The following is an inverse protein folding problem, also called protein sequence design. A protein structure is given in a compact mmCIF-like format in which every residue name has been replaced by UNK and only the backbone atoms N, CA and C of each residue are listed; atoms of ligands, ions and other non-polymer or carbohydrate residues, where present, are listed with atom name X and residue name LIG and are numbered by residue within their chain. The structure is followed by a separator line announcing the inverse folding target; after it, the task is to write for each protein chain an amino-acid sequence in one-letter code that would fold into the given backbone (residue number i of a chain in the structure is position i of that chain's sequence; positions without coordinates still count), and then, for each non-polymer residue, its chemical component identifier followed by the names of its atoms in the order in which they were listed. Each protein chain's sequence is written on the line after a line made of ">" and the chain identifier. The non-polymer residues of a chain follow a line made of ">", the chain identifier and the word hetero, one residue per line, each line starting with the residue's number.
data_IF_382637838785
#
_entry.id   IF_382637838785
#
_cell.length_a   1.000
_cell.length_b   1.000
_cell.length_c   1.000
_cell.angle_alpha   90.00
_cell.angle_beta   90.00
_cell.angle_gamma   90.00
#
_symmetry.space_group_name_H-M   'P 1'
#
loop_
_entity.id
_entity.type
_entity.pdbx_description
1 polymer ?
#
# COMPACT_ATOMS: atom_id res chain seq x y z
N UNK A 1 10.10 5.83 7.83
CA UNK A 1 8.97 5.87 7.22
C UNK A 1 8.37 7.41 7.56
N UNK A 2 8.90 8.79 7.56
CA UNK A 2 8.08 9.63 7.49
C UNK A 2 6.59 9.80 6.76
N UNK A 3 6.45 9.77 6.12
CA UNK A 3 5.41 9.13 4.79
C UNK A 3 5.29 8.01 4.25
N UNK A 4 3.88 7.86 3.66
CA UNK A 4 3.34 6.69 3.27
C UNK A 4 3.21 6.59 1.83
N UNK A 5 3.43 5.72 0.79
CA UNK A 5 2.99 5.41 -0.01
C UNK A 5 2.08 4.39 -0.88
N UNK A 6 2.13 4.03 -2.23
CA UNK A 6 1.38 2.39 -3.17
C UNK A 6 2.19 2.71 -4.16
N UNK A 7 3.43 2.73 -4.66
CA UNK A 7 4.15 2.80 -5.82
C UNK A 7 3.56 1.75 -6.74
N UNK A 8 3.16 0.67 -6.71
CA UNK A 8 2.43 -0.21 -7.45
C UNK A 8 1.10 0.68 -8.03
N UNK A 9 0.51 1.40 -7.49
CA UNK A 9 -0.56 2.20 -8.54
C UNK A 9 0.12 3.35 -9.28
N UNK A 10 1.47 2.97 -9.66
CA UNK A 10 1.86 3.62 -11.08
C UNK A 10 1.68 2.59 -12.24
N UNK A 11 1.17 1.22 -12.65
CA UNK A 11 0.90 0.18 -12.77
C UNK A 11 -0.25 0.52 -13.94
N UNK A 12 -1.07 0.55 -13.53
CA UNK A 12 -2.73 1.05 -13.97
C UNK A 12 -2.72 1.84 -14.81
N UNK A 13 -2.26 3.26 -14.95
CA UNK A 13 -2.50 3.79 -16.35
C UNK A 13 -1.18 4.03 -17.00
N UNK A 14 0.08 3.69 -16.52
CA UNK A 14 1.01 3.61 -17.74
C UNK A 14 0.47 1.87 -18.15
N UNK A 15 0.18 1.03 -18.01
CA UNK A 15 -0.19 -0.13 -18.63
C UNK A 15 -1.08 0.88 -19.55
N UNK A 16 -2.18 1.16 -18.86
CA UNK A 16 -3.14 1.94 -20.30
C UNK A 16 -3.13 2.67 -21.09
N UNK A 17 -2.50 3.20 -20.97
CA UNK A 17 -1.49 3.88 -22.30
C UNK A 17 -0.63 3.14 -22.83
N UNK A 18 -0.15 1.98 -22.47
CA UNK A 18 1.14 1.42 -23.12
C UNK A 18 0.14 0.84 -23.92
N UNK A 19 -1.30 0.21 -23.80
CA UNK A 19 -2.01 -0.71 -24.86
C UNK A 19 -2.94 0.06 -25.27
N UNK A 20 -2.87 1.29 -25.40
CA UNK A 20 -4.07 2.05 -26.40
C UNK A 20 -3.06 3.09 -27.47
N UNK A 21 -1.98 2.67 -26.92
CA UNK A 21 -0.91 3.18 -28.22
C UNK A 21 -0.55 1.83 -29.10
N UNK A 22 -0.25 0.93 -28.43
CA UNK A 22 0.26 -0.24 -28.89
C UNK A 22 1.83 -0.15 -28.73
N UNK A 23 1.85 -0.06 -27.32
CA UNK A 23 3.36 -0.18 -26.98
C UNK A 23 3.99 -1.28 -26.85
N UNK A 24 5.45 -2.10 -26.84
CA UNK A 24 5.39 -2.77 -26.18
C UNK A 24 5.94 -3.27 -24.91
N UNK A 25 6.82 -4.69 -24.36
CA UNK A 25 6.78 -4.91 -22.71
C UNK A 25 7.88 -4.28 -22.17
N UNK A 26 9.08 -3.98 -23.38
CA UNK A 26 10.49 -2.97 -22.94
C UNK A 26 9.89 -1.85 -22.14
N UNK A 27 9.02 -1.02 -23.36
CA UNK A 27 8.98 0.33 -23.30
C UNK A 27 7.92 0.75 -21.97
N UNK A 28 7.15 -0.68 -21.81
CA UNK A 28 5.94 -0.39 -20.44
C UNK A 28 7.07 -1.01 -19.20
N UNK A 29 8.07 -1.62 -19.15
CA UNK A 29 8.75 -1.87 -18.37
C UNK A 29 9.53 -0.36 -18.24
N UNK A 30 10.10 0.19 -18.71
CA UNK A 30 11.07 1.49 -18.72
C UNK A 30 9.92 2.61 -18.27
N UNK A 31 8.60 2.58 -18.26
CA UNK A 31 7.18 3.31 -18.04
C UNK A 31 7.76 3.24 -16.69
N UNK A 32 7.26 1.75 -15.92
CA UNK A 32 7.07 1.16 -14.57
C UNK A 32 8.30 1.87 -13.78
N UNK A 33 9.25 1.55 -14.34
CA UNK A 33 10.63 1.58 -13.18
C UNK A 33 10.91 3.38 -13.27
N UNK A 34 10.49 4.03 -14.12
CA UNK A 34 10.67 5.55 -13.93
C UNK A 34 9.11 6.20 -13.07
N UNK A 35 8.38 5.88 -12.98
CA UNK A 35 7.00 6.22 -12.06
C UNK A 35 7.56 5.34 -10.85
N UNK A 36 7.97 4.67 -10.66
CA UNK A 36 8.45 4.24 -8.86
C UNK A 36 9.93 4.60 -8.85
N UNK A 37 10.53 5.23 -9.63
CA UNK A 37 12.31 5.92 -9.46
C UNK A 37 11.16 7.17 -8.40
N UNK A 38 10.53 7.75 -9.33
CA UNK A 38 10.11 9.08 -9.19
C UNK A 38 9.22 9.20 -7.56
N UNK A 39 8.14 8.49 -7.92
CA UNK A 39 7.56 8.17 -6.42
C UNK A 39 7.86 8.02 -5.00
N UNK A 40 9.07 7.19 -5.66
CA UNK A 40 10.18 6.63 -3.87
C UNK A 40 11.10 7.72 -3.33
N UNK A 41 11.46 8.48 -4.83
CA UNK A 41 12.28 8.96 -3.84
C UNK A 41 12.03 10.34 -3.59
N UNK A 42 10.38 11.00 -4.39
CA UNK A 42 10.03 11.77 -3.99
C UNK A 42 9.41 11.54 -2.05
N UNK A 43 8.48 10.61 -2.10
CA UNK A 43 8.47 10.00 -0.55
C UNK A 43 9.59 10.02 0.50
N UNK A 44 10.89 9.52 -0.14
CA UNK A 44 11.66 9.62 1.10
C UNK A 44 12.41 11.39 0.92
N UNK A 45 12.31 12.38 0.18
CA UNK A 45 12.41 13.72 0.31
C UNK A 45 11.39 14.42 1.02
N UNK A 46 10.34 14.08 1.13
CA UNK A 46 8.98 15.16 0.99
C UNK A 46 7.86 14.29 1.63
N UNK A 47 7.50 14.48 3.00
CA UNK A 47 7.10 14.25 3.61
C UNK A 47 5.48 14.74 3.70
N UNK A 48 4.76 14.20 2.60
CA UNK A 48 3.35 14.87 2.49
C UNK A 48 2.95 14.60 3.84
N UNK A 49 2.46 14.03 4.74
CA UNK A 49 1.82 13.00 5.81
C UNK A 49 1.72 14.23 6.91
N UNK A 50 3.31 14.91 7.19
CA UNK A 50 3.32 16.18 7.73
C UNK A 50 2.61 17.39 7.65
N UNK A 51 2.30 17.77 6.55
CA UNK A 51 1.21 18.84 5.98
C UNK A 51 -0.11 18.25 5.77
N UNK A 52 -0.74 16.99 6.09
CA UNK A 52 -2.17 16.22 6.01
C UNK A 52 -2.19 16.91 4.66
N UNK A 53 -1.70 16.42 3.65
CA UNK A 53 -1.61 16.01 2.11
C UNK A 53 -1.99 14.41 2.06
N UNK A 54 -2.78 14.21 0.96
CA UNK A 54 -2.82 12.66 0.90
C UNK A 54 -1.43 12.63 0.05
N UNK A 55 -1.09 11.31 0.10
CA UNK A 55 0.06 10.74 -0.54
C UNK A 55 0.05 10.38 -1.99
N UNK A 56 -1.24 10.34 -2.20
CA UNK A 56 -1.31 10.53 -4.25
C UNK A 56 -0.78 11.59 -5.39
N UNK A 57 -0.52 12.89 -4.09
CA UNK A 57 0.07 14.19 -4.45
C UNK A 57 1.69 13.96 -5.27
N UNK A 58 2.47 12.85 -4.47
CA UNK A 58 3.63 11.97 -5.24
C UNK A 58 3.14 11.45 -6.40
N UNK A 59 1.48 10.81 -6.68
CA UNK A 59 1.05 9.74 -7.40
C UNK A 59 1.37 10.06 -8.95
N UNK A 60 0.52 11.62 -8.91
CA UNK A 60 0.18 12.25 -10.29
C UNK A 60 1.18 12.23 -11.04
N UNK A 61 2.53 13.26 -10.27
CA UNK A 61 3.18 13.78 -11.22
C UNK A 61 4.53 12.32 -11.82
N UNK A 62 3.98 11.26 -10.71
CA UNK A 62 5.43 10.19 -11.09
C UNK A 62 4.91 9.15 -12.07
N UNK A 63 3.22 9.09 -12.18
CA UNK A 63 2.54 8.47 -13.35
C UNK A 63 3.15 8.82 -14.54
N UNK A 64 2.37 10.25 -14.74
CA UNK A 64 3.38 11.15 -15.67
C UNK A 64 4.94 11.28 -16.34
N UNK A 65 5.44 11.09 -15.68
CA UNK A 65 6.83 10.88 -15.56
C UNK A 65 6.56 9.44 -16.27
N UNK A 66 6.47 8.80 -15.38
CA UNK A 66 6.17 7.18 -16.36
C UNK A 66 5.89 7.25 -17.62
N UNK A 67 4.40 7.67 -17.92
CA UNK A 67 3.85 8.19 -19.02
C UNK A 67 4.87 8.70 -20.23
N UNK A 68 5.40 9.74 -20.30
CA UNK A 68 6.55 9.83 -20.64
C UNK A 68 7.50 9.30 -21.34
N UNK A 69 8.18 8.49 -19.95
CA UNK A 69 8.95 7.68 -20.52
C UNK A 69 8.42 6.64 -21.08
N UNK A 70 7.46 5.91 -20.95
CA UNK A 70 6.97 4.81 -22.00
C UNK A 70 6.65 5.08 -23.59
N UNK A 71 6.46 6.62 -23.56
CA UNK A 71 5.94 7.53 -24.92
C UNK A 71 7.34 8.00 -25.76
N UNK A 72 8.38 7.95 -25.22
CA UNK A 72 9.89 8.65 -25.47
C UNK A 72 9.43 10.20 -25.90
N UNK A 73 8.67 10.60 -24.93
CA UNK A 73 8.44 11.99 -25.40
C UNK A 73 9.82 13.20 -24.59
N UNK A 74 9.60 14.08 -25.63
CA UNK A 74 10.80 15.14 -25.47
C UNK A 74 10.78 15.56 -23.84
N UNK A 75 12.06 16.15 -23.06
CA UNK A 75 11.75 16.53 -21.00
C UNK A 75 11.06 18.15 -21.61
N UNK A 76 10.97 18.84 -22.26
CA UNK A 76 9.72 19.97 -22.29
C UNK A 76 8.31 19.61 -22.20
N UNK A 77 7.76 18.05 -22.82
CA UNK A 77 6.30 18.03 -22.77
C UNK A 77 6.18 17.16 -21.74
N UNK A 78 7.65 16.04 -21.65
CA UNK A 78 7.57 15.66 -19.72
C UNK A 78 6.95 16.39 -18.52
N UNK A 79 7.86 17.46 -18.38
CA UNK A 79 7.78 19.35 -17.76
C UNK A 79 6.82 19.18 -17.40
N UNK A 80 6.05 19.26 -18.51
CA UNK A 80 4.46 20.18 -18.06
C UNK A 80 3.59 18.88 -17.90
N UNK A 81 3.67 17.81 -18.27
CA UNK A 81 2.82 16.65 -17.74
C UNK A 81 3.08 16.59 -16.30
N UNK A 82 3.83 16.44 -15.69
CA UNK A 82 4.55 16.32 -14.55
C UNK A 82 4.05 17.67 -13.78
N UNK A 83 3.71 18.88 -14.22
CA UNK A 83 3.55 20.41 -13.91
C UNK A 83 2.40 20.07 -13.18
N UNK A 84 1.51 20.08 -14.05
CA UNK A 84 -0.09 19.76 -14.32
C UNK A 84 -0.86 18.75 -13.66
N UNK A 85 -0.15 17.42 -13.14
CA UNK A 85 -0.36 16.31 -12.68
C UNK A 85 -0.39 16.64 -10.94
N UNK A 86 0.36 17.12 -11.04
CA UNK A 86 0.98 17.27 -9.36
C UNK A 86 0.00 18.63 -9.00
N UNK A 87 -0.29 19.72 -9.97
CA UNK A 87 -1.27 21.03 -10.00
C UNK A 87 -2.70 20.10 -9.16
N UNK A 88 -3.25 19.08 -10.23
CA UNK A 88 -4.44 18.60 -10.06
C UNK A 88 -5.22 17.37 -9.29
N UNK A 89 -3.96 16.77 -8.43
CA UNK A 89 -3.37 15.94 -7.67
C UNK A 89 -3.20 15.55 -6.14
N UNK A 90 -2.87 17.01 -5.92
CA UNK A 90 -2.96 17.36 -4.53
C UNK A 90 -4.11 18.09 -3.85
N UNK A 91 -4.46 16.56 -3.15
CA UNK A 91 -5.20 16.79 -2.10
C UNK A 91 -5.60 16.63 -1.04
N UNK A 92 -6.57 17.17 0.46
CA UNK A 92 -5.89 16.92 2.10
C UNK A 92 -6.33 15.74 2.23
N UNK A 93 -5.83 15.09 3.19
CA UNK A 93 -5.19 13.75 3.94
C UNK A 93 -6.95 13.40 4.23
N UNK A 94 -8.28 14.39 4.06
CA UNK A 94 -9.61 13.78 5.43
C UNK A 94 -10.04 12.67 4.23
N UNK A 95 -9.32 12.53 3.15
CA UNK A 95 -9.74 10.87 2.60
C UNK A 95 -9.63 9.48 3.74
N UNK A 96 -8.38 9.92 4.75
CA UNK A 96 -7.82 8.66 5.23
C UNK A 96 -8.39 9.26 6.20
N UNK A 97 -9.72 9.75 7.18
CA UNK A 97 -9.80 10.34 8.65
C UNK A 97 -11.19 9.71 9.00
N UNK A 98 -11.14 9.65 9.95
CA UNK A 98 -12.59 9.76 10.24
C UNK A 98 -13.36 8.12 10.01
N UNK A 99 -14.17 8.54 9.54
CA UNK A 99 -15.29 7.71 8.70
C UNK A 99 -14.91 7.41 7.31
N UNK A 100 -13.82 6.61 7.20
CA UNK A 100 -13.20 6.38 5.82
C UNK A 100 -14.41 5.46 5.03
N UNK A 101 -14.19 6.70 3.48
CA UNK A 101 -14.94 6.56 2.57
C UNK A 101 -14.37 5.14 1.34
N UNK A 102 -15.08 5.13 0.25
CA UNK A 102 -14.73 4.16 -0.47
C UNK A 102 -14.06 5.16 -1.41
N UNK A 103 -13.73 6.12 -0.95
CA UNK A 103 -12.92 7.53 -1.90
C UNK A 103 -11.33 6.95 -1.75
N UNK A 104 -10.85 6.86 -0.28
CA UNK A 104 -9.79 5.64 -0.36
C UNK A 104 -8.90 5.25 -1.55
N UNK A 105 -10.30 4.16 -1.58
CA UNK A 105 -9.60 3.19 -2.81
C UNK A 105 -9.76 3.75 -4.10
N UNK A 106 -10.48 5.00 -4.56
CA UNK A 106 -10.50 5.34 -6.13
C UNK A 106 -9.67 6.68 -6.04
N UNK A 107 -8.92 7.49 -5.18
CA UNK A 107 -7.75 8.08 -4.80
C UNK A 107 -6.28 8.29 -5.74
N UNK A 108 -6.20 7.13 -5.44
CA UNK A 108 -4.82 6.40 -6.55
C UNK A 108 -5.65 6.71 -7.97
N UNK A 109 -6.57 5.67 -8.24
CA UNK A 109 -6.51 5.77 -10.10
C UNK A 109 -7.61 7.12 -10.36
N UNK A 110 -8.14 8.09 -9.56
CA UNK A 110 -8.33 9.45 -9.87
C UNK A 110 -6.56 10.59 -10.18
N UNK A 111 -5.63 9.88 -9.33
CA UNK A 111 -4.33 10.40 -9.48
C UNK A 111 -4.05 10.10 -11.35
N UNK A 112 -3.76 8.42 -11.12
CA UNK A 112 -3.74 7.60 -12.52
C UNK A 112 -4.39 8.61 -14.16
N UNK A 113 -5.51 8.98 -13.59
CA UNK A 113 -6.45 8.75 -14.80
C UNK A 113 -5.65 10.32 -15.15
N UNK A 114 -5.86 11.50 -13.59
CA UNK A 114 -4.89 13.20 -14.02
C UNK A 114 -4.17 13.17 -15.05
N UNK A 115 -2.42 11.97 -14.42
CA UNK A 115 -1.84 11.71 -15.64
C UNK A 115 -1.82 11.30 -16.33
N UNK A 116 -2.55 10.70 -17.26
CA UNK A 116 -3.05 10.17 -18.50
C UNK A 116 -3.51 11.46 -19.13
N UNK A 117 -4.31 12.38 -18.89
CA UNK A 117 -4.76 13.19 -19.30
C UNK A 117 -3.72 14.64 -18.69
N UNK A 118 -2.74 14.78 -18.32
CA UNK A 118 -1.76 15.87 -18.32
C UNK A 118 -0.47 15.42 -19.17
N UNK A 119 -0.47 14.21 -19.45
CA UNK A 119 0.49 13.98 -20.51
C UNK A 119 -0.18 14.13 -22.03
N UNK A 120 -1.34 13.63 -22.22
CA UNK A 120 -1.94 13.91 -23.60
C UNK A 120 -1.82 15.48 -23.47
N UNK A 121 -2.34 16.28 -23.20
CA UNK A 121 -2.76 18.18 -22.91
C UNK A 121 -1.57 18.06 -23.26
N UNK A 122 -0.65 18.10 -22.36
CA UNK A 122 1.06 18.19 -22.68
C UNK A 122 1.69 18.13 -24.01
N UNK A 123 1.00 16.54 -24.66
CA UNK A 123 1.64 16.36 -25.77
C UNK A 123 1.04 17.30 -27.34
N UNK A 124 -0.04 17.54 -26.87
CA UNK A 124 -0.71 19.18 -27.40
C UNK A 124 -0.13 20.34 -27.66
N UNK A 125 0.71 20.48 -27.02
CA UNK A 125 1.02 21.72 -26.69
C UNK A 125 0.80 22.69 -25.83
N UNK A 126 -0.23 22.33 -25.05
CA UNK A 126 -0.57 23.03 -23.48
C UNK A 126 0.53 23.01 -22.44
N UNK A 127 0.61 24.10 -21.82
CA UNK A 127 1.50 24.22 -20.93
C UNK A 127 1.23 24.59 -18.98
N UNK A 128 1.70 23.95 -18.08
CA UNK A 128 0.71 23.91 -16.85
C UNK A 128 1.63 25.37 -16.31
N UNK A 129 1.37 25.52 -14.94
CA UNK A 129 1.69 26.20 -13.82
C UNK A 129 2.97 25.70 -13.41
N UNK A 130 4.04 27.75 -13.50
CA UNK A 130 5.50 26.86 -13.61
C UNK A 130 6.18 27.97 -12.62
N UNK A 131 7.05 27.40 -12.09
CA UNK A 131 7.44 25.76 -11.18
C UNK A 131 6.22 25.73 -10.80
N UNK A 132 5.70 24.67 -10.57
CA UNK A 132 4.82 24.02 -9.80
C UNK A 132 5.24 24.08 -8.14
N UNK A 133 6.29 23.11 -7.79
CA UNK A 133 6.80 22.78 -6.73
C UNK A 133 7.42 24.16 -5.93
N UNK A 134 8.35 25.06 -6.62
CA UNK A 134 9.17 26.43 -6.26
C UNK A 134 8.32 27.15 -6.52
N UNK A 135 7.77 27.38 -7.17
CA UNK A 135 7.23 28.51 -7.76
C UNK A 135 6.26 29.86 -6.02
N UNK A 136 6.32 31.22 -6.19
CA UNK A 136 6.08 32.03 -5.72
C UNK A 136 4.37 31.57 -4.25
N UNK A 137 3.15 31.22 -5.66
CA UNK A 137 2.75 30.18 -5.50
C UNK A 137 2.43 28.49 -5.53
N UNK A 138 3.56 28.33 -5.03
CA UNK A 138 3.61 26.58 -5.59
C UNK A 138 3.19 26.27 -4.30
N UNK A 139 2.98 24.88 -4.76
CA UNK A 139 3.41 23.57 -3.51
C UNK A 139 4.03 23.68 -2.38
N UNK A 140 5.21 23.99 -2.44
CA UNK A 140 5.99 24.38 -1.81
C UNK A 140 5.86 25.25 -0.28
N UNK A 141 5.59 26.42 -1.04
CA UNK A 141 5.44 27.69 -0.39
C UNK A 141 4.11 27.74 0.50
N UNK A 142 2.65 26.86 -0.44
CA UNK A 142 1.53 27.37 0.24
C UNK A 142 0.91 26.39 1.16
N UNK A 143 1.54 24.66 0.27
CA UNK A 143 0.98 23.67 1.18
C UNK A 143 1.99 22.76 1.77
N UNK A 144 3.27 23.12 1.95
CA UNK A 144 4.55 22.37 3.04
C UNK A 144 5.18 22.95 3.70
N UNK A 145 6.27 23.33 3.87
CA UNK A 145 6.91 24.03 4.46
C UNK A 145 7.30 25.65 4.74
N UNK A 146 6.77 25.80 3.38
CA UNK A 146 6.52 27.88 3.75
C UNK A 146 7.44 28.44 1.81
N UNK A 147 7.40 29.28 1.79
CA UNK A 147 8.16 29.73 0.63
C UNK A 147 10.37 29.77 0.56
N UNK A 148 10.32 29.85 1.78
CA UNK A 148 12.00 29.70 1.96
C UNK A 148 12.50 28.25 1.88
N UNK A 149 11.47 26.99 2.06
CA UNK A 149 11.71 26.08 2.06
C UNK A 149 12.14 24.94 0.71
N UNK A 150 13.42 23.94 1.18
CA UNK A 150 14.04 23.47 -0.19
C UNK A 150 13.74 21.95 0.34
N UNK A 151 13.62 21.26 -0.56
CA UNK A 151 13.91 19.84 -0.72
C UNK A 151 14.70 19.13 -1.97
N UNK A 152 15.98 18.17 -1.53
CA UNK A 152 16.47 17.41 -1.98
C UNK A 152 15.70 16.03 -2.87
N UNK A 153 15.51 15.58 -3.82
CA UNK A 153 15.10 14.52 -4.40
C UNK A 153 16.29 13.78 -4.72
N UNK A 154 16.51 12.84 -4.69
CA UNK A 154 17.76 11.76 -4.94
C UNK A 154 17.50 11.11 -6.18
N UNK A 155 17.40 11.64 -7.18
CA UNK A 155 17.16 11.01 -8.60
C UNK A 155 18.85 10.56 -9.27
N UNK A 156 18.72 9.68 -9.77
CA UNK A 156 19.89 8.74 -10.45
C UNK A 156 20.50 9.73 -11.51
N UNK A 157 21.48 9.74 -11.52
CA UNK A 157 22.59 10.08 -12.58
C UNK A 157 22.33 9.68 -13.99
N UNK A 158 22.56 10.47 -15.04
CA UNK A 158 22.55 9.86 -16.34
C UNK A 158 23.61 8.74 -16.34
N UNK A 159 22.95 7.43 -16.35
CA UNK A 159 23.43 6.53 -17.05
C UNK A 159 23.44 5.24 -15.60
N UNK A 160 23.00 5.74 -14.55
CA UNK A 160 22.53 4.98 -13.03
C UNK A 160 21.49 4.57 -13.98
N UNK A 161 21.35 2.71 -13.21
CA UNK A 161 20.01 2.32 -12.66
C UNK A 161 18.84 2.76 -11.68
N UNK A 162 17.87 2.56 -12.50
CA UNK A 162 16.48 2.58 -11.69
C UNK A 162 16.32 1.58 -10.77
N UNK A 163 16.86 2.16 -9.43
CA UNK A 163 16.42 0.82 -8.56
C UNK A 163 15.13 0.86 -7.56
N UNK A 164 14.73 1.92 -7.17
CA UNK A 164 14.09 2.58 -6.12
C UNK A 164 12.84 1.43 -5.91
N UNK A 165 12.51 1.03 -7.29
CA UNK A 165 11.43 -0.42 -6.88
C UNK A 165 11.90 -1.30 -5.85
N UNK A 166 13.22 -2.21 -5.67
CA UNK A 166 13.71 -2.54 -5.23
C UNK A 166 13.89 -1.73 -3.28
N UNK A 167 13.81 -0.69 -2.70
CA UNK A 167 13.33 -0.13 -1.58
C UNK A 167 11.59 -0.42 -1.24
N UNK A 168 10.80 -0.90 -1.92
CA UNK A 168 9.64 -1.03 -1.53
C UNK A 168 9.03 -2.60 -0.86
N UNK A 169 8.13 -2.34 -0.16
CA UNK A 169 7.66 -3.80 0.59
C UNK A 169 6.25 -4.04 0.32
N UNK A 170 6.62 -5.31 0.11
CA UNK A 170 5.27 -6.32 -0.11
C UNK A 170 4.57 -6.70 0.83
N UNK A 171 3.25 -6.97 0.70
CA UNK A 171 2.15 -7.30 1.37
C UNK A 171 2.18 -8.55 1.46
N UNK A 172 2.27 -9.68 2.09
CA UNK A 172 1.33 -10.62 2.30
C UNK A 172 0.60 -10.49 2.45
N UNK A 173 -0.27 -10.11 3.17
CA UNK A 173 -1.58 -10.34 4.40
C UNK A 173 -2.13 -8.94 3.35
N UNK A 174 -3.60 -9.25 3.10
CA UNK A 174 -4.90 -8.10 2.80
C UNK A 174 -4.63 -7.31 4.41
N UNK A 175 -3.90 -6.29 4.84
CA UNK A 175 -4.60 -5.82 5.94
C UNK A 175 -3.41 -4.23 5.74
N UNK A 176 -3.61 -3.30 6.75
CA UNK A 176 -2.16 -2.30 6.92
C UNK A 176 -0.84 -2.58 7.32
N UNK A 177 -0.23 -1.99 6.39
CA UNK A 177 1.38 -2.66 6.24
C UNK A 177 2.19 -2.34 7.53
N UNK A 178 1.87 -2.31 8.75
CA UNK A 178 2.45 -1.88 9.95
C UNK A 178 1.60 -3.04 10.52
N UNK A 179 0.47 -3.77 10.11
CA UNK A 179 -0.31 -4.56 10.72
C UNK A 179 0.83 -6.79 10.33
N UNK A 180 1.21 -6.04 8.92
CA UNK A 180 1.87 -7.65 8.48
C UNK A 180 2.80 -7.87 9.54
N UNK A 181 3.66 -7.78 10.24
CA UNK A 181 4.38 -8.34 11.00
C UNK A 181 3.71 -8.68 12.74
N UNK A 182 2.57 -8.34 12.86
CA UNK A 182 1.83 -9.00 14.02
C UNK A 182 1.10 -9.70 13.35
N UNK A 183 0.08 -10.12 12.17
CA UNK A 183 -0.34 -11.23 12.02
C UNK A 183 0.58 -12.49 11.58
N UNK A 184 1.92 -12.48 11.17
CA UNK A 184 3.29 -13.39 11.31
C UNK A 184 3.52 -14.37 12.92
N UNK A 185 3.56 -12.67 13.89
CA UNK A 185 3.70 -13.51 15.49
C UNK A 185 2.82 -13.74 15.62
N UNK A 186 1.34 -13.69 15.71
CA UNK A 186 0.09 -13.86 16.15
C UNK A 186 -0.24 -15.54 15.67
N UNK A 187 0.28 -15.67 14.35
CA UNK A 187 0.14 -17.14 13.86
C UNK A 187 1.55 -18.21 14.08
N UNK A 188 2.59 -17.40 14.79
CA UNK A 188 3.71 -18.12 15.05
C UNK A 188 2.93 -18.77 16.41
N UNK A 189 2.73 -17.81 17.44
CA UNK A 189 2.00 -17.55 18.89
C UNK A 189 1.43 -18.66 18.80
N UNK A 190 0.23 -18.61 17.97
CA UNK A 190 -0.98 -19.42 18.03
C UNK A 190 -0.64 -21.12 18.04
N UNK A 191 0.49 -21.65 16.85
CA UNK A 191 1.24 -22.88 16.96
C UNK A 191 1.80 -22.88 18.41
N UNK A 192 2.58 -21.92 18.81
CA UNK A 192 3.61 -22.41 20.00
C UNK A 192 2.96 -22.62 21.06
N UNK A 193 1.70 -21.30 21.03
CA UNK A 193 0.91 -21.31 22.57
C UNK A 193 -0.45 -21.14 22.21
N UNK A 194 -1.49 -22.52 22.16
CA UNK A 194 -2.51 -22.81 21.39
C UNK A 194 -3.39 -22.28 22.81
N UNK A 195 -3.25 -22.36 23.85
CA UNK A 195 -3.86 -21.82 25.47
C UNK A 195 -3.74 -20.37 25.39
N UNK A 196 -2.81 -19.34 24.65
CA UNK A 196 -3.61 -18.23 24.62
C UNK A 196 -4.63 -17.81 23.37
N UNK A 197 -4.92 -18.56 22.83
CA UNK A 197 -6.37 -18.30 21.55
C UNK A 197 -7.56 -18.79 22.63
N UNK A 198 -7.33 -18.64 23.62
CA UNK A 198 -8.71 -19.10 24.33
C UNK A 198 -8.75 -17.83 25.03
N UNK A 199 -10.18 -16.62 24.98
CA UNK A 199 -9.71 -15.49 25.98
C UNK A 199 -10.10 -15.74 27.53
N UNK A 200 -10.87 -17.15 27.88
CA UNK A 200 -10.72 -17.74 29.17
C UNK A 200 -9.23 -17.72 30.08
N UNK A 201 -8.64 -18.04 29.60
CA UNK A 201 -6.92 -18.26 29.94
C UNK A 201 -6.30 -17.07 30.22
N UNK A 202 -6.70 -15.82 29.06
CA UNK A 202 -6.05 -14.55 28.94
C UNK A 202 -6.63 -13.71 30.01
N UNK A 203 -5.89 -13.11 30.75
CA UNK A 203 -5.71 -12.26 31.49
C UNK A 203 -5.29 -10.59 30.88
N UNK A 204 -4.16 -10.48 30.15
CA UNK A 204 -3.97 -9.13 29.18
C UNK A 204 -3.43 -9.60 27.97
N UNK A 205 -3.31 -8.56 26.60
CA UNK A 205 -2.58 -8.55 26.09
C UNK A 205 -2.11 -6.79 25.57
N UNK A 206 -0.69 -7.10 25.89
CA UNK A 206 0.20 -5.98 25.59
C UNK A 206 1.16 -5.87 24.24
N UNK A 207 0.46 -5.48 23.49
CA UNK A 207 1.83 -4.85 22.16
C UNK A 207 2.71 -3.60 22.43
N UNK A 208 3.99 -3.67 22.54
CA UNK A 208 4.77 -2.40 22.40
C UNK A 208 5.49 -2.47 20.63
N UNK A 209 5.16 -1.45 20.77
CA UNK A 209 5.16 -0.72 18.78
C UNK A 209 6.25 0.40 18.80
N UNK A 210 6.45 1.00 17.57
CA UNK A 210 6.25 2.43 17.08
C UNK A 210 4.94 3.09 17.26
N UNK A 211 5.16 4.81 17.59
CA UNK A 211 4.55 5.71 17.42
C UNK A 211 3.47 5.49 16.51
N UNK A 212 3.65 4.74 15.42
CA UNK A 212 2.71 4.86 14.01
C UNK A 212 1.95 4.09 14.35
N UNK A 213 2.70 3.00 14.52
CA UNK A 213 1.78 1.76 14.83
C UNK A 213 0.30 1.75 16.03
N UNK A 214 1.22 2.40 17.11
CA UNK A 214 0.24 2.72 18.04
C UNK A 214 -0.57 4.07 18.12
N UNK A 215 -0.16 4.73 17.47
CA UNK A 215 -1.65 5.87 17.08
C UNK A 215 -2.37 5.65 15.89
N UNK A 216 -1.79 4.90 15.15
CA UNK A 216 -2.51 5.07 13.26
C UNK A 216 -3.56 3.61 13.43
N UNK A 217 -2.70 2.56 14.30
CA UNK A 217 -3.61 1.48 14.27
C UNK A 217 -4.06 0.64 15.49
N UNK A 218 -3.16 1.01 16.65
CA UNK A 218 -3.59 0.74 17.65
C UNK A 218 -4.72 1.90 18.75
N UNK A 219 -4.08 1.32 19.78
CA UNK A 219 -5.46 1.72 21.00
C UNK A 219 -4.89 3.00 21.14
N UNK A 220 -3.52 4.01 21.04
CA UNK A 220 -3.56 5.02 20.83
C UNK A 220 -4.34 5.89 20.06
N UNK A 221 -4.59 4.88 18.65
CA UNK A 221 -5.63 6.37 17.86
C UNK A 221 -7.13 6.85 18.40
N UNK A 222 -7.49 6.19 19.92
CA UNK A 222 -8.70 6.91 20.44
C UNK A 222 -9.91 6.53 19.44
N UNK A 223 -9.56 5.79 19.18
CA UNK A 223 -10.96 5.16 17.94
C UNK A 223 -12.24 3.94 18.62
N UNK A 224 -13.02 4.05 18.87
CA UNK A 224 -14.04 3.10 19.79
C UNK A 224 -14.13 1.88 18.29
N UNK A 225 -14.14 2.60 17.35
CA UNK A 225 -14.69 1.86 15.75
C UNK A 225 -13.43 0.39 15.75
N UNK A 226 -12.24 1.05 16.17
CA UNK A 226 -11.42 -0.54 16.20
C UNK A 226 -11.35 -1.78 17.40
N UNK A 227 -12.30 -1.35 18.00
CA UNK A 227 -12.89 -2.44 19.10
C UNK A 227 -14.20 -2.68 19.37
N UNK A 228 -14.95 -2.14 17.61
CA UNK A 228 -16.09 -2.73 17.85
C UNK A 228 -16.34 -4.11 16.54
N UNK A 229 -16.88 -5.03 17.10
CA UNK A 229 -17.27 -5.99 15.98
C UNK A 229 -18.51 -5.86 15.09
N UNK A 230 -18.83 -4.46 15.06
CA UNK A 230 -19.78 -4.02 14.05
C UNK A 230 -19.10 -2.90 12.86
N UNK A 231 -17.67 -2.74 13.31
CA UNK A 231 -16.69 -2.16 12.58
C UNK A 231 -17.04 -2.48 10.93
N UNK A 232 -16.93 -1.51 9.75
CA UNK A 232 -16.46 -1.78 8.80
C UNK A 232 -14.95 -2.93 8.27
N UNK A 233 -15.02 -3.14 6.80
CA UNK A 233 -13.87 -4.00 7.04
C UNK A 233 -12.45 -3.23 6.39
N UNK A 234 -12.53 -1.73 6.45
CA UNK A 234 -11.99 -0.32 6.03
C UNK A 234 -11.51 -0.12 7.70
N UNK A 235 -12.01 -0.26 8.39
CA UNK A 235 -11.59 0.12 9.90
C UNK A 235 -11.39 -1.51 10.41
N UNK A 236 -11.41 -2.53 10.30
CA UNK A 236 -10.90 -3.63 10.92
C UNK A 236 -9.33 -3.64 10.39
N UNK A 237 -9.23 -3.40 8.78
CA UNK A 237 -8.29 -3.49 8.09
C UNK A 237 -6.89 -2.68 8.81
N UNK A 238 -7.75 -1.71 9.49
CA UNK A 238 -6.61 -0.82 10.40
C UNK A 238 -6.60 -0.81 11.68
N UNK A 239 -7.03 -2.24 12.32
CA UNK A 239 -7.24 -2.23 13.77
C UNK A 239 -5.95 -3.43 14.53
N UNK A 240 -4.96 -3.11 15.00
CA UNK A 240 -3.74 -3.88 15.36
C UNK A 240 -5.17 -5.32 16.54
N UNK A 241 -5.74 -4.55 17.53
CA UNK A 241 -6.02 -5.10 18.62
C UNK A 241 -7.33 -6.45 17.92
N UNK A 242 -7.85 -5.91 17.00
CA UNK A 242 -8.40 -7.21 16.10
C UNK A 242 -7.02 -8.15 14.96
N UNK A 243 -6.68 -7.26 14.60
CA UNK A 243 -5.82 -8.47 13.41
C UNK A 243 -5.45 -9.37 14.15
N UNK A 244 -4.18 -8.91 15.47
CA UNK A 244 -3.89 -9.97 16.38
C UNK A 244 -4.61 -10.94 16.78
N UNK A 245 -6.10 -10.49 17.44
CA UNK A 245 -6.28 -11.43 18.29
C UNK A 245 -7.34 -12.37 17.07
N UNK A 246 -7.28 -11.86 15.66
CA UNK A 246 -7.76 -13.19 14.61
C UNK A 246 -7.18 -13.62 14.20
N UNK A 247 -6.00 -13.34 14.20
CA UNK A 247 -4.95 -13.72 13.32
C UNK A 247 -4.39 -15.64 14.87
N UNK A 248 -4.60 -14.90 16.10
CA UNK A 248 -4.12 -15.38 17.09
C UNK A 248 -4.93 -16.36 17.30
N UNK A 249 -5.89 -16.43 17.15
CA UNK A 249 -6.94 -17.08 17.11
C UNK A 249 -7.17 -18.08 16.12
N UNK A 250 -6.85 -17.75 15.03
CA UNK A 250 -6.90 -18.56 13.32
C UNK A 250 -5.89 -19.45 13.33
N UNK A 251 -4.64 -18.92 13.69
CA UNK A 251 -3.47 -19.22 12.98
C UNK A 251 -3.51 -19.19 11.32
N UNK A 252 -4.13 -18.32 11.26
CA UNK A 252 -4.10 -17.92 9.79
C UNK A 252 -4.76 -16.61 9.37
N UNK A 253 -4.34 -15.78 8.42
CA UNK A 253 -5.16 -14.09 7.86
C UNK A 253 -5.57 -14.55 6.62
N UNK A 254 -7.18 -14.77 6.16
CA UNK A 254 -7.77 -14.62 4.71
C UNK A 254 -8.31 -13.25 4.49
N UNK A 255 -8.03 -13.09 3.09
CA UNK A 255 -8.03 -11.45 2.60
C UNK A 255 -9.88 -11.23 3.01
N UNK A 256 -10.68 -12.21 2.78
CA UNK A 256 -11.58 -12.30 2.55
C UNK A 256 -12.41 -12.54 4.27
N UNK A 257 -12.56 -13.90 4.60
CA UNK A 257 -12.95 -14.05 5.50
C UNK A 257 -12.74 -14.02 7.52
N UNK A 258 -11.58 -13.44 7.49
CA UNK A 258 -11.10 -12.57 8.25
C UNK A 258 -11.64 -11.00 8.63
N UNK A 259 -12.75 -10.96 7.60
CA UNK A 259 -13.18 -9.52 8.18
C UNK A 259 -15.06 -10.18 7.74
N UNK A 260 -15.27 -11.22 8.09
CA UNK A 260 -16.86 -11.74 7.69
C UNK A 260 -17.51 -11.06 8.87
N UNK A 261 -18.32 -10.36 8.69
CA UNK A 261 -19.59 -9.77 9.92
C UNK A 261 -19.60 -11.41 10.86
N UNK A 262 -19.55 -12.09 10.38
CA UNK A 262 -19.73 -13.26 11.67
C UNK A 262 -18.59 -14.05 12.09
N UNK A 263 -17.29 -13.78 11.49
CA UNK A 263 -16.29 -14.03 12.14
C UNK A 263 -15.71 -13.01 13.00
N UNK A 264 -16.01 -11.46 12.62
CA UNK A 264 -15.65 -10.55 13.66
C UNK A 264 -16.53 -10.02 14.89
N UNK A 265 -18.05 -10.87 15.14
CA UNK A 265 -19.07 -10.80 15.89
C UNK A 265 -19.18 -12.20 17.05
N UNK A 266 -18.04 -12.95 16.75
CA UNK A 266 -17.54 -14.11 17.56
C UNK A 266 -17.42 -13.75 18.70
N UNK A 267 -18.29 -14.51 20.36
CA UNK A 267 -18.16 -13.23 21.37
C UNK A 267 -16.88 -13.52 21.87
N UNK A 268 -16.71 -14.85 21.82
CA UNK A 268 -15.19 -15.32 22.75
C UNK A 268 -13.76 -14.59 21.50
N UNK A 269 -14.03 -13.88 20.76
CA UNK A 269 -13.05 -13.35 19.75
C UNK A 269 -13.35 -11.57 20.46
N UNK A 270 -14.73 -11.24 20.58
CA UNK A 270 -14.39 -9.89 21.07
C UNK A 270 -14.02 -9.90 22.42
N UNK A 271 -14.10 -10.81 22.97
CA UNK A 271 -13.75 -11.43 24.69
C UNK A 271 -12.32 -10.77 24.30
N UNK A 272 -11.20 -11.46 23.90
CA UNK A 272 -10.11 -11.43 23.69
C UNK A 272 -9.35 -10.29 23.00
N UNK A 273 -9.70 -10.24 21.95
CA UNK A 273 -9.78 -8.30 21.20
C UNK A 273 -9.75 -7.28 22.56
N UNK A 274 -11.13 -6.74 23.37
CA UNK A 274 -11.07 -6.03 24.48
C UNK A 274 -9.68 -6.02 25.54
N UNK A 275 -9.10 -7.14 25.18
CA UNK A 275 -8.33 -7.67 26.30
C UNK A 275 -6.99 -6.87 25.46
N UNK A 276 -6.72 -7.02 24.15
CA UNK A 276 -5.25 -6.25 23.34
C UNK A 276 -5.33 -4.93 23.82
N UNK A 277 -4.61 -4.38 23.79
CA UNK A 277 -3.53 -3.19 24.16
C UNK A 277 -2.15 -3.01 23.55
N UNK A 278 -2.42 -1.39 23.10
CA UNK A 278 -0.93 -1.21 22.46
C UNK A 278 -0.34 -0.06 23.24
N UNK A 279 0.97 -0.20 23.23
CA UNK A 279 2.08 1.07 23.52
C UNK A 279 3.20 2.06 22.74
N UNK A 280 3.19 2.74 23.21
CA UNK A 280 4.36 3.29 22.27
C UNK A 280 5.83 2.70 22.89
N UNK A 281 6.59 2.58 22.40
CA UNK A 281 7.80 1.95 22.61
C UNK A 281 8.83 2.93 22.47
N UNK A 282 9.89 3.52 22.51
CA UNK A 282 10.53 4.96 21.94
C UNK A 282 11.63 4.25 21.21
N UNK A 283 12.27 3.03 20.92
CA UNK A 283 13.11 2.04 20.29
C UNK A 283 12.39 1.62 19.18
N UNK A 284 11.26 1.15 19.73
CA UNK A 284 10.30 0.60 18.16
C UNK A 284 10.31 2.35 17.68
N UNK A 285 10.02 3.11 18.26
CA UNK A 285 9.94 4.44 16.89
C UNK A 285 11.15 4.48 16.21
N UNK A 286 12.30 4.53 17.21
CA UNK A 286 13.60 4.79 16.47
C UNK A 286 14.12 4.10 15.44
N UNK A 287 13.61 2.59 15.29
CA UNK A 287 14.35 1.79 14.22
C UNK A 287 12.85 1.52 12.78
N UNK A 288 11.56 2.33 13.81
CA UNK A 288 10.82 2.58 12.22
C UNK A 288 10.99 3.88 11.24
N UNK A 289 11.69 4.74 12.22
CA UNK A 289 12.25 5.89 11.37
C UNK A 289 13.50 5.58 10.94
N UNK A 290 14.49 4.59 11.11
CA UNK A 290 15.90 4.53 10.69
C UNK A 290 15.87 4.59 8.88
N UNK A 291 16.97 5.27 8.58
CA UNK A 291 17.22 5.12 7.30
C UNK A 291 17.97 3.64 6.70
N UNK A 292 18.89 3.37 7.53
CA UNK A 292 19.68 2.13 7.66
C UNK A 292 18.17 1.08 7.12
N UNK A 293 18.41 0.25 6.47
CA UNK A 293 17.51 -0.98 6.31
C UNK A 293 18.20 -1.93 7.47
N UNK A 294 19.03 -2.17 7.45
CA UNK A 294 19.32 -3.59 8.76
C UNK A 294 18.64 -2.98 10.28
N UNK A 295 18.49 -1.56 10.65
CA UNK A 295 17.78 -1.68 12.13
C UNK A 295 16.21 -1.14 11.69
N UNK A 296 15.57 -0.74 10.62
CA UNK A 296 14.81 -0.70 10.31
C UNK A 296 13.32 -1.76 10.49
N UNK A 297 12.61 -1.00 11.49
CA UNK A 297 11.65 -2.17 11.87
C UNK A 297 10.22 -1.95 11.75
N UNK A 298 9.15 -2.57 11.48
CA UNK A 298 7.61 -2.15 11.61
C UNK A 298 6.85 -2.95 12.87
N UNK A 299 7.38 -4.17 13.05
CA UNK A 299 7.01 -4.63 14.00
C UNK A 299 6.85 -4.18 15.65
N UNK A 300 7.25 -5.14 16.66
CA UNK A 300 7.40 -5.12 18.18
C UNK A 300 7.98 -5.98 18.85
N UNK A 301 7.04 -5.93 19.89
CA UNK A 301 7.31 -7.03 21.25
C UNK A 301 5.59 -7.02 21.56
N UNK A 302 5.03 -8.41 22.47
CA UNK A 302 3.92 -8.87 22.67
C UNK A 302 4.55 -9.65 23.88
N UNK A 303 3.61 -9.65 25.23
CA UNK A 303 3.32 -9.96 26.43
C UNK A 303 2.01 -9.79 26.47
N UNK A 304 1.77 -11.59 26.49
CA UNK A 304 0.46 -11.77 26.94
C UNK A 304 0.60 -12.56 28.21
N UNK A 305 -0.53 -11.97 29.12
CA UNK A 305 -0.17 -12.62 30.61
C UNK A 305 -1.63 -13.46 30.80
N UNK A 306 -1.20 -14.97 31.13
CA UNK A 306 -2.66 -15.74 31.45
C UNK A 306 -3.11 -15.48 32.59
N UNK A 307 -3.98 -15.84 32.46
CA UNK A 307 -5.16 -16.22 34.07
C UNK A 307 -4.27 -16.72 35.50
N UNK A 308 -3.64 -17.79 35.22
CA UNK A 308 -2.73 -18.24 36.14
C UNK A 308 -1.71 -17.38 36.61
N UNK A 309 -1.35 -16.17 35.70
CA UNK A 309 0.30 -15.25 35.94
C UNK A 309 1.08 -16.01 34.80
N UNK A 310 1.52 -16.79 34.42
CA UNK A 310 2.21 -16.95 33.18
C UNK A 310 2.48 -15.51 32.50
N UNK A 311 3.55 -15.22 31.39
CA UNK A 311 3.50 -14.53 30.39
C UNK A 311 4.29 -14.81 29.72
N UNK A 312 3.60 -14.84 28.65
CA UNK A 312 4.14 -15.35 27.51
C UNK A 312 4.81 -14.21 26.70
N UNK A 313 5.71 -14.20 26.35
CA UNK A 313 6.52 -12.97 25.64
C UNK A 313 7.56 -12.98 24.08
N UNK A 314 7.50 -12.87 22.83
CA UNK A 314 7.73 -12.96 21.78
C UNK A 314 7.84 -11.27 20.94
N UNK A 315 8.38 -11.30 20.30
CA UNK A 315 8.99 -9.86 19.22
C UNK A 315 8.89 -10.45 17.76
N UNK A 316 8.40 -9.23 16.48
CA UNK A 316 9.35 -9.18 15.31
C UNK A 316 9.25 -8.44 14.44
N UNK A 317 10.50 -7.97 14.19
CA UNK A 317 11.42 -6.93 13.62
C UNK A 317 10.25 -6.36 11.97
N UNK A 318 10.00 -7.39 11.29
CA UNK A 318 9.63 -7.23 10.44
C UNK A 318 9.14 -8.08 9.83
N UNK A 319 7.69 -7.88 8.87
CA UNK A 319 6.74 -9.32 8.48
C UNK A 319 7.63 -10.41 7.85
N UNK A 320 7.36 -11.61 7.86
CA UNK A 320 8.21 -13.01 7.09
C UNK A 320 8.75 -12.53 5.61
N UNK A 321 7.46 -11.85 4.80
CA UNK A 321 7.26 -11.16 3.25
C UNK A 321 8.27 -10.27 2.96
N UNK A 322 9.04 -9.18 4.21
CA UNK A 322 9.71 -8.78 3.79
C UNK A 322 11.28 -8.92 3.34
N UNK A 323 11.78 -8.31 2.72
CA UNK A 323 13.29 -8.50 1.93
C UNK A 323 14.44 -9.24 2.84
N UNK A 324 14.18 -8.59 4.46
CA UNK A 324 14.81 -8.97 5.31
C UNK A 324 14.25 -9.54 6.36
N UNK A 325 12.60 -10.06 5.97
CA UNK A 325 11.55 -11.56 7.07
C UNK A 325 12.53 -12.68 6.95
N UNK A 326 11.79 -13.53 7.64
CA UNK A 326 11.75 -14.87 7.87
C UNK A 326 11.63 -15.43 6.28
N UNK A 327 10.91 -14.83 5.67
CA UNK A 327 10.60 -15.74 4.16
C UNK A 327 10.41 -14.51 3.19
N UNK A 328 11.35 -13.91 2.83
CA UNK A 328 11.52 -13.05 1.99
C UNK A 328 10.27 -13.42 0.66
N UNK A 329 9.32 -12.28 0.08
CA UNK A 329 8.60 -12.72 -1.01
C UNK A 329 9.98 -12.40 -2.47
N UNK A 330 10.05 -13.91 -2.68
CA UNK A 330 10.44 -13.98 -4.44
C UNK A 330 9.40 -14.79 -5.66
N UNK A 331 9.33 -14.52 -6.43
CA UNK A 331 8.86 -14.99 -7.53
C UNK A 331 7.30 -16.05 -7.38
N UNK A 332 7.86 -17.05 -6.56
CA UNK A 332 6.92 -18.12 -6.20
C UNK A 332 5.85 -17.67 -4.79
N UNK A 333 6.39 -16.72 -4.28
CA UNK A 333 4.93 -16.45 -3.17
C UNK A 333 4.42 -15.40 -3.87
N UNK A 334 5.07 -14.72 -4.84
CA UNK A 334 3.97 -13.43 -5.74
C UNK A 334 2.80 -14.73 -6.48
N UNK A 335 3.09 -16.03 -7.11
CA UNK A 335 2.49 -16.54 -8.14
C UNK A 335 1.59 -17.08 -7.40
N UNK A 336 1.84 -18.02 -5.94
CA UNK A 336 1.38 -18.58 -5.29
C UNK A 336 0.04 -17.37 -4.83
N UNK A 337 0.46 -16.36 -4.06
CA UNK A 337 -0.60 -15.07 -3.46
C UNK A 337 -1.34 -14.69 -4.76
N UNK A 338 -1.22 -14.38 -6.31
CA UNK A 338 -2.02 -14.21 -7.14
C UNK A 338 -3.21 -15.51 -7.53
N UNK A 339 -2.45 -16.71 -7.39
CA UNK A 339 -3.75 -17.76 -7.56
C UNK A 339 -4.80 -17.77 -6.11
N UNK A 340 -4.16 -17.68 -4.90
CA UNK A 340 -5.12 -17.81 -3.93
C UNK A 340 -6.19 -16.51 -4.06
N UNK A 341 -5.35 -15.49 -4.60
CA UNK A 341 -6.61 -14.28 -5.11
C UNK A 341 -7.63 -13.93 -6.15
N UNK A 342 -7.36 -14.97 -6.84
CA UNK A 342 -8.19 -15.53 -8.32
C UNK A 342 -8.61 -16.62 -7.86
N UNK A 343 -8.90 -17.53 -6.97
CA UNK A 343 -8.91 -18.60 -6.70
C UNK A 343 -10.95 -18.49 -6.61
N UNK A 344 -11.35 -19.19 -7.69
CA UNK A 344 -13.25 -18.80 -7.70
C UNK A 344 -13.20 -17.79 -8.55
N UNK A 345 -12.54 -17.09 -8.88
CA UNK A 345 -12.61 -15.27 -9.43
C UNK A 345 -12.52 -15.23 -10.68
N UNK A 346 -11.87 -16.05 -11.17
CA UNK A 346 -10.80 -16.62 -12.80
C UNK A 346 -10.72 -18.06 -12.69
N UNK A 347 -11.07 -18.16 -14.05
CA UNK A 347 -10.63 -19.70 -14.32
C UNK A 347 -9.67 -20.30 -14.67
N UNK A 348 -8.63 -21.33 -14.27
CA UNK A 348 -7.69 -21.47 -14.12
C UNK A 348 -6.78 -21.87 -15.62
N UNK A 349 -7.26 -21.79 -16.50
CA UNK A 349 -6.75 -21.09 -17.84
C UNK A 349 -6.22 -19.99 -18.22
N UNK A 350 -7.39 -18.81 -17.12
CA UNK A 350 -7.05 -17.67 -17.66
C UNK A 350 -5.32 -16.91 -16.32
N UNK A 351 -6.05 -17.84 -15.40
CA UNK A 351 -4.78 -17.54 -14.76
C UNK A 351 -3.38 -17.77 -15.18
N UNK A 352 -3.19 -19.35 -15.65
CA UNK A 352 -1.98 -19.69 -16.76
C UNK A 352 -1.92 -18.57 -17.66
N UNK A 353 -2.56 -18.10 -18.39
CA UNK A 353 -2.33 -17.41 -19.58
C UNK A 353 -1.93 -16.18 -18.81
N UNK A 354 -2.42 -16.08 -18.34
CA UNK A 354 -2.16 -13.68 -17.56
C UNK A 354 -0.39 -14.57 -16.61
N UNK A 355 0.12 -15.58 -16.36
CA UNK A 355 1.15 -15.60 -15.66
C UNK A 355 2.06 -15.84 -16.72
N UNK A 356 1.72 -16.60 -17.95
CA UNK A 356 2.64 -16.83 -18.76
C UNK A 356 2.87 -15.85 -19.46
N UNK A 357 2.43 -15.04 -19.77
CA UNK A 357 2.01 -13.30 -20.29
C UNK A 357 3.44 -12.24 -19.00
N UNK A 358 2.56 -12.53 -17.77
CA UNK A 358 3.77 -11.57 -16.72
C UNK A 358 4.99 -12.28 -16.68
N UNK A 359 5.11 -13.56 -17.10
CA UNK A 359 6.76 -14.15 -16.75
C UNK A 359 7.49 -13.69 -18.00
N UNK A 360 6.95 -13.57 -19.37
CA UNK A 360 7.43 -12.68 -20.79
C UNK A 360 7.31 -11.77 -20.58
N UNK A 361 6.99 -10.64 -19.83
CA UNK A 361 6.31 -9.43 -19.76
C UNK A 361 7.83 -8.38 -21.18
N UNK A 362 8.82 -8.75 -21.15
CA UNK A 362 9.76 -7.88 -21.63
C UNK A 362 9.55 -8.15 -23.56
N UNK A 363 9.62 -9.43 -23.38
CA UNK A 363 9.36 -10.22 -24.70
C UNK A 363 7.94 -9.78 -25.51
N UNK A 364 6.97 -9.38 -24.82
CA UNK A 364 5.86 -9.09 -25.50
C UNK A 364 5.75 -7.86 -26.28
N UNK A 365 5.51 -7.86 -27.61
CA UNK A 365 5.69 -7.17 -28.37
C UNK A 365 4.17 -5.99 -28.68
N UNK A 366 3.93 -5.19 -29.41
CA UNK A 366 2.58 -4.66 -30.01
C UNK A 366 1.58 -5.30 -30.00
N UNK A 367 0.48 -4.69 -29.44
CA UNK A 367 -0.76 -5.05 -29.53
C UNK A 367 -0.81 -6.72 -28.51
N UNK A 368 0.21 -7.22 -28.01
CA UNK A 368 0.12 -8.26 -27.18
C UNK A 368 -0.11 -7.71 -25.45
N UNK A 369 0.47 -6.51 -24.86
CA UNK A 369 -0.27 -5.73 -23.76
C UNK A 369 -1.44 -6.19 -22.99
N UNK A 370 -2.82 -6.71 -24.01
CA UNK A 370 -3.86 -6.86 -23.75
C UNK A 370 -4.09 -8.49 -22.73
N UNK A 371 -2.81 -8.90 -22.82
CA UNK A 371 -2.61 -10.33 -22.34
C UNK A 371 -2.19 -10.24 -20.77
N UNK A 372 -2.28 -8.32 -20.04
CA UNK A 372 -1.63 -8.39 -18.77
C UNK A 372 -3.28 -7.71 -18.28
N UNK A 373 -4.37 -8.26 -19.02
CA UNK A 373 -5.84 -8.21 -18.25
C UNK A 373 -6.04 -9.29 -17.79
N UNK A 374 -7.15 -9.51 -16.71
CA UNK A 374 -7.71 -10.66 -16.63
C UNK A 374 -9.02 -10.91 -17.03
N UNK A 375 -9.68 -11.67 -17.38
CA UNK A 375 -11.13 -12.04 -17.71
C UNK A 375 -11.64 -12.96 -16.35
N UNK A 376 -12.53 -11.89 -15.79
CA UNK A 376 -13.46 -12.82 -14.81
C UNK A 376 -13.76 -14.01 -15.13
N UNK A 377 -14.25 -15.17 -14.13
CA UNK A 377 -15.32 -16.40 -14.73
C UNK A 377 -16.29 -16.32 -15.23
N UNK A 378 -17.37 -16.87 -15.73
CA UNK A 378 -18.55 -16.69 -15.94
C UNK A 378 -19.40 -16.80 -14.81
N UNK A 379 -20.04 -15.47 -14.79
CA UNK A 379 -21.14 -15.37 -13.21
C UNK A 379 -20.67 -14.66 -11.92
N UNK A 380 -19.07 -14.45 -12.28
CA UNK A 380 -18.63 -13.60 -11.43
C UNK A 380 -18.90 -12.02 -11.40
N UNK A 381 -19.42 -11.24 -12.38
CA UNK A 381 -19.64 -10.20 -12.94
C UNK A 381 -20.90 -9.94 -13.84
N UNK A 382 -22.03 -9.59 -12.77
CA UNK A 382 -22.76 -9.14 -13.19
C UNK A 382 -23.74 -7.50 -13.80
N UNK A 383 -23.20 -7.59 -15.23
CA UNK A 383 -23.03 -6.19 -15.65
C UNK A 383 -24.70 -5.47 -15.87
N UNK A 384 -25.45 -6.21 -15.85
CA UNK A 384 -26.71 -6.22 -15.92
C UNK A 384 -27.48 -5.39 -14.17
N UNK A 385 -26.71 -6.20 -13.25
CA UNK A 385 -27.27 -5.60 -11.87
C UNK A 385 -26.03 -4.65 -11.61
N UNK A 386 -24.88 -4.12 -11.77
CA UNK A 386 -24.20 -3.00 -11.90
C UNK A 386 -25.17 -1.56 -11.64
N UNK A 387 -24.44 -0.54 -10.72
CA UNK A 387 -24.87 0.39 -10.46
C UNK A 387 -24.76 1.52 -12.07
N UNK A 388 -25.97 2.19 -12.39
CA UNK A 388 -25.40 2.91 -13.50
C UNK A 388 -24.96 4.03 -13.04
N UNK A 389 -24.00 4.64 -14.02
CA UNK A 389 -23.31 6.20 -14.38
C UNK A 389 -23.34 6.90 -15.38
N UNK A 390 -22.68 7.89 -15.41
CA UNK A 390 -22.92 9.01 -16.01
C UNK A 390 -22.17 8.50 -17.61
N UNK A 391 -21.15 7.39 -17.45
CA UNK A 391 -20.60 6.55 -18.31
C UNK A 391 -21.02 5.27 -18.39
#
# INVERSE_FOLDING_TARGET
>A
AADYSHPGDNIPPILAVAQHVGSNGQDLIRGIATGYEIQVNLVKAICLHKHKIDHVAHLGPSAAAGIGTLLGLDVATIFQSVGQALHTTTATRQSRKGEISTWKAHAPAFAGKMAVEAADRAMRGQTSPVPIYEGEDGVIAWMLDGPDASYQVPLPTPGEAKRAILDTYTKEHSAEYQAQAWIDLARKLNREHPEATDPANVASVLIKTSHHTHYVIGSGANDPQKYSPTASRETLDHSIPYIFTVALQDGAWHHVDSYSPERAARPDTVELWQKVSTVEDTEWTRRYHSLDINEKAFGGSVEITLTDGTVITDEIAVADAHPLGARPFTREQYVNKFRTLAAGLVEEDEIERFLAAVERLPELGPGELDQLNITAAPGVIDLGAAPKGLF
#
